data_IF_698376887540
#
_entry.id   IF_698376887540
#
_cell.length_a   1.000
_cell.length_b   1.000
_cell.length_c   1.000
_cell.angle_alpha   90.00
_cell.angle_beta   90.00
_cell.angle_gamma   90.00
#
_symmetry.space_group_name_H-M   'P 1'
#
loop_
_entity.id
_entity.type
_entity.pdbx_description
1 polymer ?
#
# COMPACT_ATOMS: atom_id res chain seq x y z
N UNK A 1 0.43 16.77 -0.21
CA UNK A 1 -1.09 16.48 -0.07
C UNK A 1 -1.50 16.11 1.42
N UNK A 2 -2.61 16.69 2.05
CA UNK A 2 -2.88 16.58 3.09
C UNK A 2 -3.95 15.80 3.19
N UNK A 3 -4.32 14.50 4.05
CA UNK A 3 -5.77 13.85 4.17
C UNK A 3 -5.97 14.56 5.66
N UNK A 4 -7.51 14.77 5.94
CA UNK A 4 -8.32 14.94 7.06
C UNK A 4 -8.28 13.34 7.83
N UNK A 5 -7.36 14.01 8.84
CA UNK A 5 -8.01 12.21 9.82
C UNK A 5 -9.22 11.86 10.66
N UNK A 6 -9.82 13.12 11.01
CA UNK A 6 -10.84 13.20 12.14
C UNK A 6 -10.89 14.36 12.94
N UNK A 7 -11.99 14.65 13.45
CA UNK A 7 -11.94 16.07 15.05
C UNK A 7 -11.08 15.56 15.62
N UNK A 8 -10.62 16.43 16.74
CA UNK A 8 -9.69 15.64 18.05
C UNK A 8 -10.82 15.45 19.00
N UNK A 9 -10.59 14.61 19.94
CA UNK A 9 -11.57 14.18 20.87
C UNK A 9 -11.86 14.82 21.88
N UNK A 10 -10.94 15.84 21.93
CA UNK A 10 -10.84 17.35 22.74
C UNK A 10 -12.56 18.13 22.85
N UNK A 11 -13.18 18.08 21.07
CA UNK A 11 -14.01 18.81 21.08
C UNK A 11 -15.28 17.94 20.69
N UNK A 12 -15.18 16.80 21.01
CA UNK A 12 -16.13 15.37 21.34
C UNK A 12 -17.74 15.93 21.80
N UNK A 13 -17.58 16.13 23.08
CA UNK A 13 -18.50 17.28 23.75
C UNK A 13 -19.18 18.58 23.54
N UNK A 14 -19.26 18.79 22.32
CA UNK A 14 -19.80 20.33 22.13
C UNK A 14 -20.77 20.56 21.34
N UNK A 15 -21.52 19.17 21.02
CA UNK A 15 -22.50 19.62 20.22
C UNK A 15 -23.14 17.54 20.17
N UNK A 16 -24.17 17.60 20.88
CA UNK A 16 -24.81 16.02 21.30
C UNK A 16 -25.58 15.43 19.21
N UNK A 17 -25.36 15.87 18.38
CA UNK A 17 -25.95 15.14 16.99
C UNK A 17 -24.48 15.30 15.74
N UNK A 18 -23.28 15.08 16.16
CA UNK A 18 -22.25 15.26 14.94
C UNK A 18 -21.85 14.01 14.49
N UNK A 19 -21.65 13.43 13.49
CA UNK A 19 -21.43 12.00 12.71
C UNK A 19 -19.88 12.38 12.55
N UNK A 20 -19.49 12.94 13.27
CA UNK A 20 -17.56 13.38 12.45
C UNK A 20 -16.91 12.01 12.94
N UNK A 21 -15.88 11.27 12.37
CA UNK A 21 -14.50 10.37 13.43
C UNK A 21 -14.04 11.43 14.49
N UNK A 22 -14.27 10.85 15.29
CA UNK A 22 -13.02 11.63 16.46
C UNK A 22 -12.16 10.93 16.63
N UNK A 23 -10.79 11.37 16.86
CA UNK A 23 -9.24 11.21 16.91
C UNK A 23 -8.61 11.59 17.82
N UNK A 24 -8.04 11.01 18.38
CA UNK A 24 -7.05 11.47 19.99
C UNK A 24 -6.25 12.43 19.13
N UNK A 25 -5.57 13.39 19.63
CA UNK A 25 -4.34 13.85 18.97
C UNK A 25 -2.97 13.47 19.40
N UNK A 26 -2.57 12.97 18.09
CA UNK A 26 -1.19 12.41 17.63
C UNK A 26 -0.42 12.17 18.85
N UNK A 27 -0.25 11.45 19.95
CA UNK A 27 1.20 11.97 20.48
C UNK A 27 2.53 11.77 19.85
N UNK A 28 3.06 13.06 20.35
CA UNK A 28 4.84 13.10 20.19
C UNK A 28 4.71 14.18 19.42
N UNK A 29 6.02 14.44 18.91
CA UNK A 29 6.32 15.75 18.07
C UNK A 29 5.79 15.57 16.54
N UNK A 30 5.14 16.81 16.08
CA UNK A 30 4.53 17.28 14.56
C UNK A 30 5.78 16.67 13.41
N UNK A 31 6.96 16.96 13.35
CA UNK A 31 7.91 16.67 12.78
C UNK A 31 8.46 15.32 13.58
N UNK A 32 7.93 14.11 12.41
CA UNK A 32 8.59 12.69 12.98
C UNK A 32 9.30 12.05 11.67
N UNK A 33 10.40 12.56 11.69
CA UNK A 33 11.45 10.93 10.72
C UNK A 33 11.57 9.83 11.19
N UNK A 34 10.87 9.00 10.48
CA UNK A 34 10.54 7.55 10.85
C UNK A 34 11.65 7.18 9.91
N UNK A 35 12.36 5.68 10.20
CA UNK A 35 12.67 4.80 9.22
C UNK A 35 12.43 3.91 9.54
N UNK A 36 11.08 3.55 8.01
CA UNK A 36 10.81 2.23 8.17
C UNK A 36 11.14 1.28 6.86
N UNK A 37 11.35 0.38 7.82
CA UNK A 37 11.87 -1.48 7.17
C UNK A 37 10.69 -1.69 6.54
N UNK A 38 10.47 -2.15 5.27
CA UNK A 38 9.28 -2.68 4.91
C UNK A 38 10.07 -4.14 4.23
N UNK A 39 9.79 -5.13 4.71
CA UNK A 39 9.54 -6.42 3.89
C UNK A 39 8.32 -6.53 3.11
N UNK A 40 8.77 -6.58 1.73
CA UNK A 40 7.69 -6.97 0.59
C UNK A 40 8.03 -8.41 -0.47
N UNK A 41 7.23 -9.30 -0.42
CA UNK A 41 7.16 -10.20 -1.69
C UNK A 41 7.61 -10.09 -3.14
N UNK A 42 8.02 -10.99 -4.03
CA UNK A 42 8.34 -10.42 -5.44
C UNK A 42 6.46 -10.36 -5.46
N UNK A 43 5.90 -11.35 -5.16
CA UNK A 43 4.44 -11.46 -6.16
C UNK A 43 3.23 -9.95 -5.53
N UNK A 44 3.95 -9.45 -4.43
CA UNK A 44 3.26 -8.06 -4.21
C UNK A 44 3.42 -7.23 -4.92
N UNK A 45 4.77 -7.38 -4.83
CA UNK A 45 5.03 -6.16 -6.73
C UNK A 45 4.55 -6.47 -7.99
N UNK A 46 4.66 -7.99 -8.43
CA UNK A 46 3.43 -8.33 -9.59
C UNK A 46 2.14 -8.01 -9.34
N UNK A 47 1.95 -8.39 -8.57
CA UNK A 47 -0.12 -8.09 -8.45
C UNK A 47 0.25 -6.23 -7.93
N UNK A 48 0.95 -5.74 -7.85
CA UNK A 48 0.48 -4.58 -7.32
C UNK A 48 0.43 -3.48 -8.82
N UNK A 49 1.93 -3.88 -9.61
CA UNK A 49 1.65 -3.69 -11.08
C UNK A 49 0.77 -4.01 -12.01
N UNK A 50 0.47 -5.24 -12.08
CA UNK A 50 -1.03 -6.19 -12.94
C UNK A 50 -1.93 -5.28 -12.87
N UNK A 51 -2.49 -4.91 -11.43
CA UNK A 51 -3.44 -4.06 -11.35
C UNK A 51 -3.06 -2.78 -10.53
N UNK A 52 -3.07 -1.38 -11.00
CA UNK A 52 -3.14 -0.59 -10.60
C UNK A 52 -4.64 -0.23 -9.77
N UNK A 53 -4.43 -0.05 -8.40
CA UNK A 53 -5.11 -0.19 -7.21
C UNK A 53 -5.15 1.77 -7.23
N UNK A 54 -6.47 2.17 -7.68
CA UNK A 54 -6.14 3.95 -7.56
C UNK A 54 -6.11 4.76 -8.60
N UNK A 55 -6.35 4.22 -9.88
CA UNK A 55 -7.06 5.34 -10.87
C UNK A 55 -8.17 5.82 -10.87
N UNK A 56 -8.03 7.39 -11.38
CA UNK A 56 -9.06 8.02 -11.08
C UNK A 56 -10.20 8.09 -12.35
N UNK A 57 -10.10 7.08 -13.12
CA UNK A 57 -10.72 6.82 -14.35
C UNK A 57 -11.98 6.03 -13.99
N UNK A 58 -13.39 6.20 -14.63
CA UNK A 58 -13.91 5.85 -14.18
C UNK A 58 -13.89 4.39 -14.65
N UNK A 59 -13.11 3.90 -15.68
CA UNK A 59 -13.08 2.30 -15.62
C UNK A 59 -11.91 1.83 -14.60
N UNK A 60 -11.71 2.31 -13.86
CA UNK A 60 -10.59 1.81 -12.68
C UNK A 60 -11.65 1.83 -11.72
N UNK A 61 -12.35 2.85 -11.45
CA UNK A 61 -13.32 2.75 -10.24
C UNK A 61 -14.52 1.52 -10.56
N UNK A 62 -14.59 1.70 -11.77
CA UNK A 62 -16.07 0.41 -12.16
C UNK A 62 -15.09 -1.11 -11.87
N UNK A 63 -13.73 -1.03 -11.59
CA UNK A 63 -12.62 -2.44 -12.06
C UNK A 63 -12.53 -2.63 -10.80
N UNK A 64 -12.65 -1.49 -9.41
CA UNK A 64 -12.70 -1.97 -8.05
C UNK A 64 -13.62 -2.30 -7.54
N UNK A 65 -14.88 -2.15 -8.12
CA UNK A 65 -16.54 -2.69 -7.76
C UNK A 65 -16.91 -3.87 -8.51
N UNK A 66 -16.38 -4.14 -9.25
CA UNK A 66 -16.03 -5.82 -9.93
C UNK A 66 -15.38 -6.48 -9.19
N UNK A 67 -15.79 -7.80 -9.37
CA UNK A 67 -14.92 -9.07 -8.82
C UNK A 67 -13.79 -9.28 -8.99
N UNK A 68 -12.14 -8.97 -8.44
CA UNK A 68 -10.88 -8.94 -8.67
C UNK A 68 -11.09 -10.18 -9.41
N UNK A 69 -11.09 -10.29 -10.99
CA UNK A 69 -10.40 -11.03 -11.67
C UNK A 69 -9.10 -11.33 -11.70
N UNK A 70 -8.91 -12.86 -11.62
CA UNK A 70 -7.35 -12.93 -10.97
C UNK A 70 -7.01 -13.01 -12.75
N UNK A 71 -6.18 -11.64 -12.80
CA UNK A 71 -5.40 -11.19 -14.12
C UNK A 71 -4.17 -12.22 -13.99
N UNK A 72 -4.09 -13.20 -15.20
CA UNK A 72 -2.57 -13.62 -14.87
C UNK A 72 -1.70 -12.29 -15.21
N UNK A 73 -0.37 -12.83 -14.27
CA UNK A 73 0.90 -11.98 -14.46
C UNK A 73 1.79 -12.54 -15.98
N UNK A 74 1.96 -11.69 -16.39
CA UNK A 74 2.74 -12.39 -17.71
C UNK A 74 4.26 -12.20 -17.20
N UNK A 75 4.62 -13.05 -18.16
CA UNK A 75 6.32 -12.96 -18.02
C UNK A 75 7.13 -11.56 -18.65
N UNK A 76 6.33 -10.93 -19.51
CA UNK A 76 6.70 -9.17 -19.73
C UNK A 76 6.94 -8.59 -18.40
N UNK A 77 5.83 -8.93 -17.57
CA UNK A 77 5.89 -8.05 -16.14
C UNK A 77 6.64 -8.34 -15.72
N UNK A 78 6.78 -9.57 -15.49
CA UNK A 78 8.08 -10.24 -14.47
C UNK A 78 9.37 -9.69 -14.37
N UNK A 79 9.46 -9.60 -16.16
CA UNK A 79 10.63 -9.47 -16.95
C UNK A 79 11.17 -8.01 -16.04
N UNK A 80 10.46 -7.08 -16.60
CA UNK A 80 10.35 -5.48 -15.64
C UNK A 80 10.29 -5.21 -14.23
N UNK A 81 9.85 -6.19 -13.56
CA UNK A 81 10.04 -6.44 -12.28
C UNK A 81 11.50 -6.57 -11.95
N UNK A 82 11.65 -8.13 -12.15
CA UNK A 82 13.00 -8.53 -12.29
C UNK A 82 14.05 -7.63 -12.09
N UNK A 83 13.83 -6.61 -13.49
CA UNK A 83 14.72 -5.70 -13.88
C UNK A 83 14.72 -4.68 -13.01
N UNK A 84 13.93 -4.35 -12.65
CA UNK A 84 13.59 -3.25 -11.38
C UNK A 84 14.10 -3.46 -9.93
N UNK A 85 14.20 -4.65 -9.87
CA UNK A 85 14.49 -4.97 -8.14
C UNK A 85 16.00 -5.11 -8.17
N UNK A 86 16.52 -5.64 -9.37
CA UNK A 86 18.01 -6.26 -9.49
C UNK A 86 18.75 -4.35 -9.59
N UNK A 87 17.78 -3.31 -10.14
CA UNK A 87 18.74 -2.21 -9.77
C UNK A 87 18.50 -1.47 -8.24
N UNK A 88 17.55 -2.06 -7.55
CA UNK A 88 17.77 -1.60 -6.40
C UNK A 88 18.62 -2.62 -5.39
N UNK A 89 18.90 -3.42 -5.68
CA UNK A 89 19.68 -4.16 -4.90
C UNK A 89 20.87 -3.85 -5.51
N UNK A 90 21.51 -3.73 -7.21
CA UNK A 90 22.58 -3.12 -7.04
C UNK A 90 23.19 -1.72 -6.54
N UNK A 91 21.87 -0.91 -6.15
CA UNK A 91 21.71 0.30 -5.60
C UNK A 91 22.21 0.63 -3.84
N UNK A 92 22.49 -0.68 -3.51
CA UNK A 92 21.78 -1.29 -1.87
C UNK A 92 20.86 -0.41 -1.68
N UNK A 93 19.87 0.12 -2.06
CA UNK A 93 18.38 0.44 -1.48
C UNK A 93 17.84 -1.00 -0.95
N UNK A 94 17.73 -2.31 -1.04
CA UNK A 94 16.85 -3.19 -1.04
C UNK A 94 17.88 -4.66 -0.85
N UNK A 95 17.00 -5.12 0.02
CA UNK A 95 18.14 -7.00 0.05
C UNK A 95 17.34 -7.81 -0.74
N UNK A 96 17.54 -8.99 -1.00
CA UNK A 96 16.88 -10.14 -1.45
C UNK A 96 17.16 -11.04 -0.50
N UNK A 97 15.97 -11.21 -0.16
CA UNK A 97 15.89 -12.72 1.23
C UNK A 97 15.05 -13.64 0.76
N UNK A 98 16.05 -14.55 0.51
CA UNK A 98 15.27 -16.15 0.13
C UNK A 98 14.21 -16.53 1.03
N UNK A 99 13.36 -16.46 0.85
CA UNK A 99 12.19 -17.82 1.44
C UNK A 99 11.99 -19.58 1.71
N UNK A 100 10.98 -19.78 1.92
CA UNK A 100 10.75 -21.26 1.85
C UNK A 100 9.54 -21.39 1.52
N UNK A 101 9.83 -22.63 0.22
CA UNK A 101 8.31 -22.91 -0.28
C UNK A 101 7.88 -24.39 -0.01
N UNK A 102 7.40 -24.44 1.29
CA UNK A 102 6.95 -25.70 1.43
C UNK A 102 5.52 -26.39 0.50
N UNK A 103 5.78 -27.54 0.18
CA UNK A 103 4.74 -27.80 -1.32
C UNK A 103 4.55 -29.43 0.03
N UNK A 104 2.84 -30.00 -0.40
CA UNK A 104 2.84 -30.84 0.64
C UNK A 104 1.80 -31.55 -0.57
N UNK A 105 1.26 -32.43 -0.97
CA UNK A 105 0.60 -33.34 -1.11
C UNK A 105 -0.96 -32.69 -1.90
#
# INVERSE_FOLDING_TARGET
>A
AVKRVGRSDAHSTEFDLEVEEYVPVPKGEVHKRKEVVQVVTLHDLDVANAKPQGGTDIISVMGQFLKPRKTEITEKLRSEINKTVNKYIDQGIAELLPGVLFMDE
#
